data_IF_509362788260
#
_entry.id   IF_509362788260
#
_cell.length_a   1.000
_cell.length_b   1.000
_cell.length_c   1.000
_cell.angle_alpha   90.00
_cell.angle_beta   90.00
_cell.angle_gamma   90.00
#
_symmetry.space_group_name_H-M   'P 1'
#
loop_
_entity.id
_entity.type
_entity.pdbx_description
1 polymer ?
#
# COMPACT_ATOMS: atom_id res chain seq x y z
N UNK A 1 -10.44 16.29 12.20
CA UNK A 1 -10.32 16.44 10.83
C UNK A 1 -8.83 16.57 10.60
N UNK A 2 -8.68 15.39 10.15
CA UNK A 2 -7.63 14.97 9.29
C UNK A 2 -7.12 16.09 7.84
N UNK A 3 -5.98 17.25 8.27
CA UNK A 3 -5.14 18.18 7.36
C UNK A 3 -4.85 16.97 6.40
N UNK A 4 -5.41 17.04 5.22
CA UNK A 4 -4.40 16.05 4.43
C UNK A 4 -2.82 17.07 4.48
N UNK A 5 -2.03 17.08 5.27
CA UNK A 5 -0.56 17.65 5.00
C UNK A 5 -0.15 16.79 3.77
N UNK A 6 -0.17 17.46 2.70
CA UNK A 6 1.29 17.05 1.07
C UNK A 6 1.82 17.45 1.56
N UNK A 7 3.36 16.81 1.52
CA UNK A 7 4.97 17.65 1.67
C UNK A 7 4.84 18.41 0.82
N UNK A 8 5.25 19.34 0.94
CA UNK A 8 5.83 20.76 -0.20
C UNK A 8 6.69 19.20 -1.72
N UNK A 9 6.42 19.95 -2.65
CA UNK A 9 6.97 19.11 -3.99
C UNK A 9 8.53 19.56 -3.72
N UNK A 10 9.31 18.35 -4.19
CA UNK A 10 10.77 18.37 -3.57
C UNK A 10 11.26 19.17 -4.39
N UNK A 11 12.46 20.21 -4.17
CA UNK A 11 13.03 21.22 -4.76
C UNK A 11 14.33 20.10 -5.28
N UNK A 12 15.19 19.32 -5.14
CA UNK A 12 15.97 18.51 -5.14
C UNK A 12 15.75 16.97 -4.59
N UNK A 13 16.50 16.13 -5.31
CA UNK A 13 16.59 14.34 -5.31
C UNK A 13 16.40 14.54 -3.69
N UNK A 14 15.34 13.10 -4.03
CA UNK A 14 14.68 13.08 -2.48
C UNK A 14 14.19 11.02 -2.36
N UNK A 15 14.74 10.82 -1.04
CA UNK A 15 14.73 8.95 -0.81
C UNK A 15 13.36 9.11 -1.00
N UNK A 16 13.51 8.02 -1.49
CA UNK A 16 12.04 7.62 -1.54
C UNK A 16 11.95 5.85 -0.89
N UNK A 17 11.15 5.69 0.55
CA UNK A 17 11.02 4.59 0.89
C UNK A 17 10.01 3.72 0.22
N UNK A 18 10.47 2.83 -0.13
CA UNK A 18 9.47 1.81 -0.88
C UNK A 18 9.63 0.18 0.66
N UNK A 19 8.36 0.09 0.98
CA UNK A 19 7.95 -0.90 1.70
C UNK A 19 6.74 -1.74 1.53
N UNK A 20 5.92 -1.80 1.04
CA UNK A 20 5.11 -2.72 -0.11
C UNK A 20 5.23 -3.17 -2.16
N UNK A 21 4.13 -3.23 -2.44
CA UNK A 21 4.75 -3.37 -3.96
C UNK A 21 5.60 -3.06 -4.71
N UNK A 22 6.02 -1.66 -4.26
CA UNK A 22 7.22 -1.29 -4.48
C UNK A 22 8.72 -1.46 -4.53
N UNK A 23 8.99 -2.62 -3.39
CA UNK A 23 9.96 -3.31 -3.08
C UNK A 23 11.02 -4.03 -4.35
N UNK A 24 10.22 -4.51 -4.88
CA UNK A 24 9.98 -5.49 -6.23
C UNK A 24 10.99 -4.43 -7.35
N UNK A 25 12.18 -4.37 -7.24
CA UNK A 25 13.02 -3.37 -8.24
C UNK A 25 12.44 -3.81 -9.88
N UNK A 26 12.06 -5.28 -10.04
CA UNK A 26 11.99 -5.52 -11.13
C UNK A 26 10.45 -4.60 -11.31
N UNK A 27 9.16 -4.43 -10.39
CA UNK A 27 8.24 -3.82 -10.67
C UNK A 27 8.58 -2.05 -10.59
N UNK A 28 9.42 -1.82 -10.32
CA UNK A 28 9.63 -0.34 -9.97
C UNK A 28 10.57 0.01 -11.15
N UNK A 29 11.38 -0.96 -11.71
CA UNK A 29 12.00 -0.42 -12.86
C UNK A 29 11.67 -0.48 -14.39
N UNK A 30 10.99 -1.83 -14.80
CA UNK A 30 10.42 -1.86 -15.62
C UNK A 30 8.88 -2.00 -16.00
N UNK A 31 8.30 -1.84 -14.99
CA UNK A 31 6.65 -1.27 -15.23
C UNK A 31 6.41 0.07 -14.81
N UNK A 32 7.21 1.06 -14.65
CA UNK A 32 7.13 2.45 -14.47
C UNK A 32 8.64 3.00 -15.38
N UNK A 33 9.20 2.79 -15.43
CA UNK A 33 10.48 3.21 -16.28
C UNK A 33 11.74 4.14 -15.16
N UNK A 34 11.11 4.06 -14.01
CA UNK A 34 11.61 4.71 -12.73
C UNK A 34 12.77 4.07 -12.76
N UNK A 35 14.50 4.93 -13.37
CA UNK A 35 15.60 4.31 -12.62
C UNK A 35 16.19 5.27 -12.02
N UNK A 36 16.30 4.94 -10.43
CA UNK A 36 16.48 5.31 -9.25
C UNK A 36 18.67 5.65 -9.63
N UNK A 37 18.68 6.79 -9.30
CA UNK A 37 19.90 7.47 -9.25
C UNK A 37 20.52 6.54 -8.03
N UNK A 38 20.49 5.47 -7.02
CA UNK A 38 20.73 4.89 -5.77
C UNK A 38 19.56 4.42 -5.29
N UNK A 39 19.79 3.18 -4.63
CA UNK A 39 19.17 2.32 -3.79
C UNK A 39 19.93 1.30 -3.03
N UNK A 40 18.91 1.45 -1.76
CA UNK A 40 19.94 0.83 -0.33
C UNK A 40 18.96 0.36 0.53
N UNK A 41 18.98 -0.87 0.67
CA UNK A 41 18.27 -1.31 2.01
C UNK A 41 18.45 -0.86 3.03
N UNK A 42 17.22 -0.39 3.61
CA UNK A 42 17.22 0.32 5.22
C UNK A 42 16.07 -0.16 6.37
N UNK A 43 16.68 0.05 7.82
CA UNK A 43 15.90 0.02 8.40
C UNK A 43 15.00 1.53 9.01
N UNK A 44 13.75 0.86 9.53
CA UNK A 44 13.01 1.83 10.14
C UNK A 44 12.23 1.91 11.63
N UNK A 45 13.30 2.38 12.37
CA UNK A 45 13.12 2.21 13.59
C UNK A 45 11.86 2.64 14.64
N UNK A 46 11.22 1.67 15.13
CA UNK A 46 9.97 2.50 15.42
C UNK A 46 8.52 2.15 14.85
N UNK A 47 8.69 1.68 13.80
CA UNK A 47 7.93 1.05 12.65
C UNK A 47 7.93 -0.32 12.26
N UNK A 48 6.60 -0.39 12.11
CA UNK A 48 6.13 -1.76 11.38
C UNK A 48 5.55 -1.82 10.16
N UNK A 49 5.60 -2.98 9.11
CA UNK A 49 4.90 -3.05 8.33
C UNK A 49 3.35 -3.76 8.90
N UNK A 50 2.41 -3.12 8.53
CA UNK A 50 0.91 -3.55 8.44
C UNK A 50 0.38 -3.71 7.60
N UNK A 51 -0.77 -4.64 7.17
CA UNK A 51 -1.62 -4.85 6.25
C UNK A 51 -3.17 -4.26 6.60
N UNK A 52 -3.27 -3.32 6.64
CA UNK A 52 -4.08 -2.72 6.67
C UNK A 52 -4.98 -0.97 5.89
N UNK A 53 -4.55 -1.29 4.71
CA UNK A 53 -4.71 -0.71 3.77
C UNK A 53 -5.87 -1.07 2.72
N UNK A 54 -7.44 -0.36 2.66
CA UNK A 54 -8.61 -0.68 2.35
C UNK A 54 -8.29 -1.08 0.75
N UNK A 55 -8.58 -2.34 0.25
CA UNK A 55 -8.73 -2.95 -1.17
C UNK A 55 -10.43 -3.31 -1.57
N UNK A 56 -10.41 -4.32 -2.82
CA UNK A 56 -11.97 -4.57 -2.81
C UNK A 56 -11.81 -5.81 -2.27
N UNK A 57 -12.77 -6.23 -1.81
CA UNK A 57 -13.49 -7.63 -1.29
C UNK A 57 -13.43 -8.70 -2.69
N UNK A 58 -13.11 -9.95 -1.91
CA UNK A 58 -13.07 -10.71 -2.74
C UNK A 58 -11.94 -11.13 -3.84
N UNK A 59 -11.21 -10.31 -3.73
CA UNK A 59 -9.82 -10.10 -5.09
C UNK A 59 -8.64 -9.66 -4.24
N UNK A 60 -8.41 -8.73 -3.91
CA UNK A 60 -7.17 -7.97 -3.27
C UNK A 60 -8.04 -6.52 -2.32
N UNK A 61 -7.93 -7.87 -0.91
CA UNK A 61 -9.12 -7.01 0.15
C UNK A 61 -8.23 -6.01 1.32
N UNK A 62 -7.20 -6.07 0.95
CA UNK A 62 -5.87 -5.47 2.06
C UNK A 62 -4.54 -5.40 1.36
N UNK A 63 -3.78 -3.99 0.94
CA UNK A 63 -2.74 -3.97 1.10
C UNK A 63 -1.63 -3.57 2.16
N UNK A 64 -0.78 -3.21 2.31
CA UNK A 64 0.36 -2.75 2.99
C UNK A 64 0.48 -1.70 3.29
N UNK A 65 0.81 -1.17 4.70
CA UNK A 65 1.13 0.29 5.28
C UNK A 65 2.01 -0.18 6.28
N UNK A 66 2.54 1.38 6.78
CA UNK A 66 3.07 1.38 7.77
C UNK A 66 2.56 2.05 9.36
N UNK A 67 2.46 1.68 10.43
CA UNK A 67 2.37 2.36 11.70
C UNK A 67 3.46 2.26 12.46
N UNK A 68 3.35 3.06 13.50
CA UNK A 68 4.49 2.94 14.89
C UNK A 68 4.18 1.81 15.39
N UNK A 69 5.34 1.49 16.01
CA UNK A 69 5.53 0.90 16.85
C UNK A 69 5.06 0.93 18.38
N UNK A 70 4.12 0.48 19.27
CA UNK A 70 3.62 1.19 20.55
C UNK A 70 4.85 0.62 21.36
N UNK A 71 5.21 1.81 22.49
CA UNK A 71 6.39 1.85 23.09
C UNK A 71 5.98 0.64 24.22
N UNK A 72 5.03 -0.07 24.79
CA UNK A 72 4.84 -0.85 25.81
C UNK A 72 4.65 -2.02 24.58
N UNK A 73 5.37 -2.65 23.95
CA UNK A 73 5.32 -3.41 22.52
C UNK A 73 4.89 -4.72 23.07
N UNK A 74 4.00 -5.50 22.01
CA UNK A 74 3.88 -6.60 21.96
C UNK A 74 4.95 -7.42 21.31
N UNK A 75 5.92 -8.28 22.03
CA UNK A 75 7.30 -8.86 21.54
C UNK A 75 6.91 -9.40 19.97
N UNK A 76 6.02 -9.32 19.72
CA UNK A 76 6.34 -9.44 17.91
C UNK A 76 5.65 -8.67 17.12
N UNK A 77 6.06 -7.17 17.27
CA UNK A 77 6.76 -6.40 16.12
C UNK A 77 7.86 -6.53 15.60
N UNK A 78 7.74 -6.84 14.33
CA UNK A 78 9.56 -6.30 13.76
C UNK A 78 9.52 -5.14 12.66
N UNK A 79 10.46 -5.02 13.39
CA UNK A 79 11.21 -3.52 12.88
C UNK A 79 10.77 -3.62 10.97
N UNK A 80 10.60 -2.72 10.63
CA UNK A 80 10.02 -2.14 9.07
C UNK A 80 11.45 -2.14 8.56
N UNK A 81 11.90 -3.23 7.87
CA UNK A 81 12.70 -2.90 6.76
C UNK A 81 12.56 -3.06 5.28
N UNK A 82 13.02 -2.02 4.35
CA UNK A 82 12.16 -1.48 3.12
C UNK A 82 13.45 -1.60 2.42
N UNK A 83 13.25 -0.87 1.24
CA UNK A 83 14.25 -0.25 -0.05
C UNK A 83 13.85 1.37 -0.13
N UNK A 84 15.23 1.83 -0.09
CA UNK A 84 15.37 3.60 -0.03
C UNK A 84 15.68 3.43 -1.61
N UNK A 85 15.21 4.43 -2.37
CA UNK A 85 15.51 4.84 -3.79
C UNK A 85 15.85 6.21 -4.06
N UNK A 86 17.25 6.56 -4.14
CA UNK A 86 16.95 7.67 -4.31
C UNK A 86 16.75 8.09 -5.91
N UNK A 87 15.77 9.56 -5.98
CA UNK A 87 14.60 10.03 -7.22
C UNK A 87 15.06 11.37 -7.55
N UNK A 88 14.63 11.51 -9.02
CA UNK A 88 14.69 13.22 -9.26
C UNK A 88 13.55 13.43 -8.63
N UNK A 89 12.59 15.02 -8.30
CA UNK A 89 11.40 15.60 -8.34
C UNK A 89 10.78 14.71 -9.27
N UNK A 90 11.32 14.37 -10.49
CA UNK A 90 10.20 13.89 -11.53
C UNK A 90 9.64 12.70 -11.76
N UNK A 91 10.67 12.15 -11.03
CA UNK A 91 10.66 10.39 -10.77
C UNK A 91 10.14 9.79 -9.82
N UNK A 92 10.01 10.96 -8.44
CA UNK A 92 8.83 11.30 -7.37
C UNK A 92 7.50 11.37 -7.81
N UNK A 93 7.75 12.40 -8.35
CA UNK A 93 6.27 12.75 -9.10
C UNK A 93 5.06 11.43 -9.81
N UNK A 94 6.29 10.85 -10.50
CA UNK A 94 5.96 9.90 -11.11
C UNK A 94 5.36 8.70 -10.08
N UNK A 95 5.87 8.24 -9.19
CA UNK A 95 5.63 7.20 -7.77
C UNK A 95 4.37 7.71 -7.40
N UNK A 96 3.93 9.15 -6.94
CA UNK A 96 3.13 9.68 -6.49
C UNK A 96 1.94 9.49 -6.99
N UNK A 97 1.69 9.69 -8.60
CA UNK A 97 0.74 9.86 -9.41
C UNK A 97 0.43 7.50 -9.76
N UNK A 98 1.34 7.15 -9.11
CA UNK A 98 1.00 5.68 -9.50
C UNK A 98 0.62 5.37 -8.22
N UNK A 99 0.76 5.59 -7.05
CA UNK A 99 0.54 5.18 -5.62
C UNK A 99 -1.31 5.74 -5.47
N UNK A 100 -2.30 5.93 -6.45
CA UNK A 100 -3.43 6.65 -6.34
C UNK A 100 -3.75 8.32 -6.11
N UNK A 101 -2.37 9.16 -6.00
CA UNK A 101 -2.93 10.24 -6.65
C UNK A 101 -3.42 10.89 -4.76
N UNK A 102 -2.77 10.47 -3.83
CA UNK A 102 -3.58 11.34 -2.61
C UNK A 102 -4.46 10.30 -2.13
N UNK A 103 -5.19 9.23 -2.79
CA UNK A 103 -6.94 9.04 -2.39
C UNK A 103 -6.54 7.79 -1.03
N UNK A 104 -6.22 6.96 -1.18
CA UNK A 104 -5.46 5.92 -0.01
C UNK A 104 -4.58 5.60 0.80
N UNK A 105 -3.47 7.12 -0.10
CA UNK A 105 -2.31 6.79 1.05
C UNK A 105 -2.21 8.82 1.05
N UNK A 106 -1.30 8.93 2.28
CA UNK A 106 -0.62 10.25 2.39
C UNK A 106 0.87 10.42 2.40
N UNK A 107 1.54 11.38 1.69
CA UNK A 107 3.25 11.39 1.97
C UNK A 107 3.54 11.26 3.44
N UNK A 108 4.77 10.60 4.39
CA UNK A 108 4.98 10.98 5.28
C UNK A 108 6.65 11.35 5.30
N UNK A 109 7.25 12.13 5.99
CA UNK A 109 8.82 11.82 6.00
C UNK A 109 8.96 11.10 7.64
N UNK A 110 9.87 10.03 7.06
CA UNK A 110 10.52 9.41 8.32
C UNK A 110 11.80 8.89 8.07
N UNK A 111 12.24 8.99 9.37
CA UNK A 111 13.54 8.77 9.63
C UNK A 111 14.36 7.05 9.40
N UNK A 112 14.85 6.87 8.41
CA UNK A 112 15.64 5.69 7.87
C UNK A 112 17.38 5.84 8.37
N UNK A 113 17.71 3.94 8.61
CA UNK A 113 19.07 4.06 8.99
C UNK A 113 19.30 3.01 7.40
N UNK A 114 20.59 3.20 7.11
CA UNK A 114 20.99 2.08 6.43
C UNK A 114 21.61 1.01 7.16
N UNK A 115 20.98 -0.08 6.73
CA UNK A 115 21.17 -1.68 6.70
C UNK A 115 22.63 -1.35 7.24
N UNK A 116 23.54 -1.80 6.19
CA UNK A 116 24.49 -1.61 6.05
C UNK A 116 25.74 -0.74 6.38
N UNK A 117 26.58 -0.97 7.43
CA UNK A 117 27.57 -0.06 7.84
C UNK A 117 26.90 0.89 8.97
N UNK A 118 27.82 1.40 9.37
CA UNK A 118 27.76 2.67 10.62
C UNK A 118 26.93 4.17 10.07
N UNK A 119 25.86 4.42 9.19
CA UNK A 119 25.71 5.43 8.61
C UNK A 119 24.63 6.11 9.27
N UNK A 120 24.90 7.75 9.56
CA UNK A 120 23.73 8.01 10.22
C UNK A 120 22.06 8.08 9.90
N UNK A 121 21.66 8.20 10.24
CA UNK A 121 19.79 7.97 9.83
C UNK A 121 20.01 9.32 9.45
N UNK A 122 19.13 9.24 7.85
CA UNK A 122 18.70 10.51 6.84
C UNK A 122 17.06 10.07 7.17
N UNK A 123 16.39 11.50 6.24
CA UNK A 123 14.79 11.76 5.93
C UNK A 123 14.79 10.96 4.84
N UNK A 124 13.84 10.26 4.33
CA UNK A 124 13.23 9.34 3.67
C UNK A 124 11.84 10.12 3.33
N UNK A 125 11.12 9.75 2.31
CA UNK A 125 9.76 10.35 1.95
C UNK A 125 8.80 8.74 2.10
N UNK A 126 7.78 8.80 2.02
CA UNK A 126 7.16 7.38 1.50
C UNK A 126 5.73 7.86 2.21
N UNK A 127 4.88 6.73 2.39
CA UNK A 127 3.48 6.65 1.86
C UNK A 127 2.89 5.91 3.06
N UNK A 128 1.53 6.65 3.68
CA UNK A 128 0.99 5.98 4.73
C UNK A 128 -0.79 5.66 4.19
N UNK A 129 -1.40 5.10 4.97
CA UNK A 129 -2.45 4.37 4.14
C UNK A 129 -3.47 5.45 4.92
N UNK A 130 -4.06 5.94 4.91
CA UNK A 130 -5.35 7.06 4.89
C UNK A 130 -6.87 6.41 5.22
N UNK A 131 -7.01 5.32 4.73
CA UNK A 131 -8.35 4.29 4.24
C UNK A 131 -8.07 2.96 5.20
N UNK A 132 -7.96 2.90 6.35
CA UNK A 132 -7.84 1.88 6.67
C UNK A 132 -8.78 0.75 7.37
N UNK A 133 -8.00 -0.32 6.95
CA UNK A 133 -8.74 -1.35 7.03
C UNK A 133 -8.75 -2.78 7.31
N UNK A 134 -8.93 -3.49 8.32
CA UNK A 134 -8.26 -4.69 8.84
C UNK A 134 -9.01 -5.91 8.06
N UNK A 135 -8.25 -6.42 7.33
CA UNK A 135 -8.32 -7.39 6.32
C UNK A 135 -7.28 -8.22 5.74
N UNK A 136 -7.02 -9.03 5.38
CA UNK A 136 -5.40 -9.91 4.68
C UNK A 136 -5.40 -9.70 3.56
N UNK A 137 -4.46 -9.45 3.48
CA UNK A 137 -3.74 -9.26 1.87
C UNK A 137 -3.71 -10.54 0.84
N UNK A 138 -3.79 -10.32 -0.12
CA UNK A 138 -3.27 -11.44 -1.35
C UNK A 138 -2.68 -12.01 -1.24
N UNK A 139 -2.38 -13.69 -1.93
CA UNK A 139 -1.00 -14.71 -2.27
C UNK A 139 -0.20 -13.50 -3.02
N UNK A 140 -1.12 -12.76 -4.12
CA UNK A 140 -0.40 -12.43 -5.23
C UNK A 140 0.40 -10.88 -5.09
N UNK A 141 -0.55 -10.29 -3.79
CA UNK A 141 0.03 -8.86 -3.66
C UNK A 141 1.60 -9.21 -2.74
N UNK A 142 1.12 -10.07 -1.85
CA UNK A 142 2.41 -10.54 -0.97
C UNK A 142 3.43 -11.55 -1.80
N UNK A 143 3.50 -11.99 -2.78
CA UNK A 143 4.34 -12.33 -3.79
C UNK A 143 5.51 -11.32 -3.86
N UNK A 144 4.91 -10.34 -4.68
CA UNK A 144 5.56 -9.08 -4.32
C UNK A 144 6.63 -8.80 -3.70
N UNK A 145 6.07 -8.31 -2.35
CA UNK A 145 7.05 -7.86 -1.26
C UNK A 145 7.64 -9.37 -0.87
N UNK A 146 7.81 -10.37 -1.17
CA UNK A 146 8.64 -11.60 -1.12
C UNK A 146 9.88 -11.58 -1.97
N UNK A 147 8.76 -11.51 -2.99
CA UNK A 147 9.92 -11.51 -4.48
C UNK A 147 11.37 -9.74 -4.18
N UNK A 148 10.47 -8.72 -3.75
CA UNK A 148 11.49 -7.44 -3.57
C UNK A 148 12.25 -7.79 -2.55
N UNK A 149 11.92 -8.27 -1.24
CA UNK A 149 12.65 -8.91 -0.05
C UNK A 149 13.88 -9.04 -0.74
N UNK A 150 13.89 -10.61 -1.42
CA UNK A 150 14.46 -11.48 -2.29
C UNK A 150 15.58 -10.65 -3.13
N UNK A 151 15.32 -10.16 -4.03
CA UNK A 151 15.76 -9.45 -4.92
C UNK A 151 16.62 -7.64 -4.22
N UNK A 152 16.46 -7.64 -3.34
CA UNK A 152 17.01 -6.51 -2.03
C UNK A 152 18.07 -7.21 -1.33
N UNK A 153 18.12 -8.54 -0.93
CA UNK A 153 19.19 -9.83 0.12
C UNK A 153 18.56 -9.13 1.28
N UNK A 154 17.36 -8.97 1.55
CA UNK A 154 17.22 -8.37 2.93
C UNK A 154 17.45 -9.52 3.87
N UNK A 155 17.59 -9.47 5.36
CA UNK A 155 17.85 -10.24 6.39
C UNK A 155 16.69 -11.77 6.31
N UNK A 156 17.12 -12.41 6.36
CA UNK A 156 16.68 -13.79 6.65
C UNK A 156 15.02 -14.05 7.25
N UNK A 157 15.45 -13.25 8.70
CA UNK A 157 14.42 -12.98 9.25
C UNK A 157 13.20 -12.13 8.77
N UNK A 158 13.37 -10.70 8.13
CA UNK A 158 12.46 -10.22 7.64
C UNK A 158 11.83 -10.77 6.82
N UNK A 159 12.78 -11.68 5.68
CA UNK A 159 12.26 -12.47 4.60
C UNK A 159 11.10 -13.42 5.26
N UNK A 160 11.41 -13.97 6.24
CA UNK A 160 10.69 -15.05 7.72
C UNK A 160 9.58 -14.32 8.00
N UNK A 161 9.55 -13.32 8.25
CA UNK A 161 8.19 -12.22 8.68
C UNK A 161 7.61 -12.40 7.80
N UNK A 162 7.80 -11.40 6.28
CA UNK A 162 6.82 -11.48 5.31
C UNK A 162 6.32 -12.67 4.82
N UNK A 163 7.32 -13.99 4.99
CA UNK A 163 6.03 -15.43 5.23
C UNK A 163 4.96 -15.83 5.80
N UNK A 164 5.12 -15.20 6.90
CA UNK A 164 4.48 -15.40 7.52
C UNK A 164 3.05 -14.59 7.69
N UNK A 165 3.05 -13.62 7.32
CA UNK A 165 1.60 -12.65 6.96
C UNK A 165 0.92 -13.55 6.58
N UNK A 166 -0.37 -13.71 6.80
CA UNK A 166 -1.56 -14.67 6.32
C UNK A 166 -1.99 -14.04 5.31
N UNK A 167 -2.35 -14.68 4.05
CA UNK A 167 -3.13 -14.23 2.84
C UNK A 167 -4.54 -14.96 3.03
N UNK A 168 -5.52 -13.78 2.34
CA UNK A 168 -6.59 -13.76 1.87
C UNK A 168 -6.96 -15.07 0.81
N UNK A 169 -7.59 -15.95 1.09
CA UNK A 169 -7.66 -16.75 0.48
C UNK A 169 -8.85 -17.33 -0.35
N UNK A 170 -9.30 -16.78 -1.73
CA UNK A 170 -10.68 -17.10 -2.35
C UNK A 170 -11.47 -18.04 -1.83
N UNK A 171 -13.04 -18.01 -1.99
CA UNK A 171 -13.76 -18.82 -1.53
C UNK A 171 -13.92 -19.86 -2.43
N UNK A 172 -13.56 -21.19 -2.39
CA UNK A 172 -13.66 -22.55 -2.79
C UNK A 172 -15.05 -23.06 -3.15
N UNK A 173 -15.75 -22.71 -2.29
CA UNK A 173 -17.62 -23.46 -2.12
C UNK A 173 -17.47 -22.67 -3.29
N UNK A 174 -18.94 -23.51 -3.47
CA UNK A 174 -20.07 -22.56 -4.71
C UNK A 174 -20.77 -21.58 -4.59
N UNK A 175 -21.51 -21.49 -3.56
CA UNK A 175 -22.29 -20.46 -3.12
C UNK A 175 -21.24 -19.03 -2.64
N UNK A 176 -20.59 -19.54 -1.67
CA UNK A 176 -19.67 -18.57 -1.49
C UNK A 176 -18.88 -17.78 -2.62
N UNK A 177 -18.42 -18.97 -3.79
CA UNK A 177 -18.07 -18.43 -4.95
C UNK A 177 -19.18 -17.68 -5.79
N UNK A 178 -20.33 -17.83 -5.69
CA UNK A 178 -21.36 -17.68 -6.49
C UNK A 178 -21.05 -15.76 -6.07
N UNK A 179 -21.43 -15.41 -4.79
CA UNK A 179 -21.19 -14.29 -4.25
C UNK A 179 -20.22 -13.61 -4.35
N UNK A 180 -19.44 -14.29 -4.17
CA UNK A 180 -17.49 -13.30 -4.87
C UNK A 180 -18.22 -12.69 -5.87
N UNK A 181 -18.19 -13.84 -7.09
CA UNK A 181 -18.44 -13.86 -8.52
C UNK A 181 -19.84 -12.35 -8.91
N UNK A 182 -20.65 -12.25 -7.82
CA UNK A 182 -21.96 -11.01 -7.88
C UNK A 182 -20.84 -10.01 -7.65
N UNK A 183 -20.27 -9.80 -6.00
CA UNK A 183 -19.79 -8.83 -5.57
C UNK A 183 -18.49 -7.89 -6.58
N UNK A 184 -17.70 -8.82 -7.42
CA UNK A 184 -16.73 -8.28 -7.92
C UNK A 184 -17.34 -7.62 -9.24
N UNK A 185 -18.47 -8.49 -10.36
CA UNK A 185 -19.45 -7.85 -11.54
C UNK A 185 -19.55 -6.81 -11.43
N UNK A 186 -20.11 -6.43 -9.86
CA UNK A 186 -20.56 -4.79 -9.31
C UNK A 186 -19.32 -4.06 -8.89
N UNK A 187 -18.40 -4.10 -8.30
CA UNK A 187 -17.65 -3.18 -7.19
C UNK A 187 -16.48 -3.37 -8.67
N UNK A 188 -16.31 -4.45 -9.56
CA UNK A 188 -14.59 -3.90 -10.42
C UNK A 188 -15.42 -2.67 -11.16
N UNK A 189 -16.20 -3.05 -12.00
CA UNK A 189 -16.39 -1.41 -13.20
C UNK A 189 -16.65 -0.81 -12.34
N UNK A 190 -17.80 -0.27 -11.11
CA UNK A 190 -17.06 1.14 -10.14
C UNK A 190 -15.96 1.83 -10.23
N UNK A 191 -14.87 0.51 -9.22
CA UNK A 191 -13.94 0.81 -8.95
C UNK A 191 -13.00 1.14 -10.43
N UNK A 192 -12.83 0.91 -11.64
CA UNK A 192 -12.79 1.22 -12.80
C UNK A 192 -12.96 2.88 -13.34
N UNK A 193 -14.07 2.93 -13.21
CA UNK A 193 -14.53 3.87 -13.52
C UNK A 193 -14.22 5.25 -12.79
N UNK A 194 -13.88 4.73 -11.06
CA UNK A 194 -13.37 5.67 -10.15
C UNK A 194 -11.96 6.14 -10.37
N UNK A 195 -10.90 4.66 -10.57
CA UNK A 195 -9.33 4.86 -11.35
C UNK A 195 -9.35 6.11 -12.35
N UNK A 196 -10.60 5.97 -13.45
CA UNK A 196 -10.09 6.15 -15.17
C UNK A 196 -10.30 7.83 -14.95
N UNK A 197 -11.54 8.41 -13.80
CA UNK A 197 -11.44 9.54 -13.26
C UNK A 197 -10.51 10.53 -12.50
N UNK A 198 -10.10 9.66 -11.48
CA UNK A 198 -8.59 10.12 -11.01
C UNK A 198 -7.59 10.30 -11.64
N UNK A 199 -6.95 9.03 -12.47
CA UNK A 199 -5.89 9.57 -13.68
C UNK A 199 -5.90 10.51 -14.52
N UNK A 200 -7.39 10.48 -14.94
CA UNK A 200 -7.65 11.97 -16.29
C UNK A 200 -7.42 13.43 -15.25
N UNK A 201 -7.80 13.35 -13.86
CA UNK A 201 -7.93 14.48 -13.65
C UNK A 201 -6.07 14.68 -13.37
N UNK A 202 -5.77 13.87 -12.76
CA UNK A 202 -4.37 13.91 -12.51
C UNK A 202 -3.16 14.33 -13.55
N UNK A 203 -3.36 13.98 -14.99
CA UNK A 203 -3.42 13.92 -16.27
C UNK A 203 -3.36 15.37 -16.22
N UNK A 204 -4.81 15.91 -16.55
CA UNK A 204 -5.66 17.43 -16.68
C UNK A 204 -4.64 18.65 -15.55
N UNK A 205 -4.45 18.18 -14.54
CA UNK A 205 -4.11 19.09 -13.60
C UNK A 205 -2.48 18.89 -13.69
N UNK A 206 -1.56 17.76 -14.01
CA UNK A 206 -0.44 17.91 -14.17
C UNK A 206 0.20 17.69 -13.10
N UNK A 207 -0.63 17.85 -11.88
CA UNK A 207 -0.10 17.59 -10.31
C UNK A 207 0.01 15.78 -10.10
N UNK A 208 0.45 15.97 -8.82
CA UNK A 208 1.02 14.71 -8.54
C UNK A 208 0.12 14.24 -7.66
N UNK A 209 -1.00 14.98 -7.28
CA UNK A 209 -1.99 14.21 -6.21
C UNK A 209 -3.72 14.90 -6.86
N UNK A 210 -4.22 13.93 -6.67
CA UNK A 210 -6.15 14.02 -7.67
C UNK A 210 -6.71 15.63 -6.94
N UNK A 211 -7.76 16.21 -7.60
CA UNK A 211 -8.35 17.09 -6.56
C UNK A 211 -8.97 17.01 -5.55
N UNK A 212 -9.35 17.25 -4.25
CA UNK A 212 -9.83 17.14 -3.27
C UNK A 212 -11.36 17.18 -3.75
N UNK A 213 -12.13 17.01 -4.29
CA UNK A 213 -13.42 16.20 -4.59
C UNK A 213 -13.13 14.72 -5.47
N UNK A 214 -12.46 14.77 -6.17
CA UNK A 214 -12.24 13.55 -6.30
C UNK A 214 -11.61 12.30 -5.49
N UNK A 215 -10.71 12.78 -4.70
CA UNK A 215 -10.61 12.07 -3.42
C UNK A 215 -11.66 11.80 -2.11
N UNK A 216 -12.27 13.16 -2.51
CA UNK A 216 -13.47 12.32 -1.68
C UNK A 216 -14.63 11.65 -1.88
N UNK A 217 -14.84 11.79 -3.60
CA UNK A 217 -15.92 11.07 -4.39
C UNK A 217 -14.97 9.26 -4.08
N UNK A 218 -14.10 9.33 -4.20
CA UNK A 218 -13.52 7.67 -4.19
C UNK A 218 -13.49 7.32 -2.98
N UNK A 219 -13.17 8.15 -1.50
CA UNK A 219 -13.13 7.75 -0.26
C UNK A 219 -14.79 6.98 -0.02
N UNK A 220 -15.61 8.15 -0.45
CA UNK A 220 -16.85 7.67 -0.20
C UNK A 220 -17.39 6.20 -0.87
N UNK A 221 -17.16 6.15 -2.32
CA UNK A 221 -17.34 4.88 -2.96
C UNK A 221 -16.25 4.04 -2.65
N UNK A 222 -15.78 3.69 -1.67
CA UNK A 222 -14.79 2.86 -1.13
C UNK A 222 -15.47 2.56 0.58
N UNK A 223 -15.66 3.53 1.51
CA UNK A 223 -16.74 3.29 2.24
C UNK A 223 -17.75 2.45 1.96
N UNK A 224 -18.65 2.92 0.84
CA UNK A 224 -20.05 2.34 0.82
C UNK A 224 -20.13 0.99 0.44
N UNK A 225 -18.61 0.58 -0.36
CA UNK A 225 -18.26 -0.78 -0.88
C UNK A 225 -18.70 -1.82 0.24
N UNK A 226 -17.64 -1.18 0.98
CA UNK A 226 -17.02 -1.66 2.43
C UNK A 226 -18.06 -1.97 3.31
N UNK A 227 -18.94 -0.85 3.59
CA UNK A 227 -20.80 -0.69 4.58
C UNK A 227 -21.56 -1.99 3.51
N UNK A 228 -21.47 -1.75 2.31
CA UNK A 228 -22.55 -3.18 1.39
C UNK A 228 -21.60 -4.35 2.05
N UNK A 229 -20.82 -4.57 1.75
CA UNK A 229 -19.93 -5.99 1.95
C UNK A 229 -20.02 -6.43 3.46
N UNK A 230 -19.83 -5.25 4.49
CA UNK A 230 -20.36 -6.20 6.16
C UNK A 230 -21.84 -5.97 6.53
N UNK A 231 -22.49 -5.72 6.05
CA UNK A 231 -23.66 -5.08 6.50
C UNK A 231 -24.52 -6.08 5.56
N UNK A 232 -24.50 -6.25 4.71
CA UNK A 232 -25.31 -6.93 3.65
C UNK A 232 -24.87 -8.44 2.84
N UNK A 233 -23.67 -7.96 2.48
CA UNK A 233 -23.21 -9.01 1.58
C UNK A 233 -22.36 -10.23 2.34
N UNK A 234 -21.76 -9.58 3.16
CA UNK A 234 -21.19 -10.99 3.55
C UNK A 234 -21.99 -11.84 4.54
N UNK A 235 -22.89 -11.49 5.45
CA UNK A 235 -23.66 -12.14 6.24
C UNK A 235 -24.50 -13.43 4.97
N UNK A 236 -24.48 -13.38 3.88
CA UNK A 236 -25.23 -14.22 2.94
C UNK A 236 -24.55 -14.85 2.48
N UNK A 237 -23.28 -14.64 2.34
CA UNK A 237 -22.35 -15.23 1.07
C UNK A 237 -21.11 -15.88 1.44
N UNK A 238 -20.61 -15.28 3.02
CA UNK A 238 -19.34 -15.47 3.36
C UNK A 238 -18.45 -13.90 3.19
N UNK A 239 -17.62 -13.74 4.21
CA UNK A 239 -16.54 -13.00 4.24
C UNK A 239 -15.64 -12.60 2.70
N UNK A 240 -14.93 -11.98 2.30
CA UNK A 240 -14.40 -11.17 1.38
C UNK A 240 -13.19 -10.55 1.55
N UNK A 241 -12.90 -10.41 2.56
CA UNK A 241 -11.89 -10.28 3.57
C UNK A 241 -10.91 -11.15 3.90
N UNK A 242 -10.90 -12.02 4.15
CA UNK A 242 -10.28 -13.43 4.87
C UNK A 242 -10.05 -13.29 6.49
N UNK A 243 -11.00 -12.30 6.86
CA UNK A 243 -11.20 -12.31 8.25
C UNK A 243 -12.33 -13.46 9.13
N UNK A 244 -12.61 -13.62 10.11
CA UNK A 244 -13.54 -14.79 10.59
C UNK A 244 -14.74 -14.04 11.02
N UNK A 245 -15.88 -14.79 10.82
CA UNK A 245 -17.14 -14.33 11.63
C UNK A 245 -16.85 -13.68 13.40
N UNK A 246 -17.36 -12.71 13.34
CA UNK A 246 -17.21 -12.85 14.66
C UNK A 246 -18.48 -12.98 15.51
#
# INVERSE_FOLDING_TARGET
MIILQTLPPPTSNVWYLAYGSNLAASKFIHDRGIVPISSTVVEVSGWTLVMDSAGVPYSEPCFGSISPIPAFGDEKCVTLIGTAYLLTPEMYKTVLASEGGGIAYCEVEIRVKKLEGKSPTFAARSLATVLRRLAKPSERYMGLLRTGANEADMPHSYQKFLKNILTYTPPTAAMPRLGAAIFLAFWIPVMSVMEKITKSSLKRSGEAEAPTWVVLMVRVVVHSMWLYHDYVHSPIWGRGDGMELC
#
